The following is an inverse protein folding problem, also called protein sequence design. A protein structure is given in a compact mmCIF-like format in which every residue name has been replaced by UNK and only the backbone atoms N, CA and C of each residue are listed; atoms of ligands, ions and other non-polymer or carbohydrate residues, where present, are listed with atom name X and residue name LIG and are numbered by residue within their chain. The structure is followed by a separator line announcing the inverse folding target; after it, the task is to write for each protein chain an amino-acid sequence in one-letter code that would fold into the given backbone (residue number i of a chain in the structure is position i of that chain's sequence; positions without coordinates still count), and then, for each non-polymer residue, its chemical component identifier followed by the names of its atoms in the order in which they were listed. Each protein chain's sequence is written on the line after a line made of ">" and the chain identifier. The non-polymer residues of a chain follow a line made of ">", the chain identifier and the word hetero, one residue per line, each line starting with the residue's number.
data_IF_780459915188
#
_entry.id   IF_780459915188
#
_cell.length_a   1.000
_cell.length_b   1.000
_cell.length_c   1.000
_cell.angle_alpha   90.00
_cell.angle_beta   90.00
_cell.angle_gamma   90.00
#
_symmetry.space_group_name_H-M   'P 1'
#
loop_
_entity.id
_entity.type
_entity.pdbx_description
1 polymer ?
#
# COMPACT_ATOMS: atom_id res chain seq x y z
N UNK A 1 -28.80 -24.15 33.57
CA UNK A 1 -27.35 -24.49 32.62
C UNK A 1 -27.32 -25.65 32.68
N UNK A 2 -27.69 -25.93 31.20
CA UNK A 2 -27.91 -27.07 30.30
C UNK A 2 -27.13 -27.65 29.56
N UNK A 3 -26.64 -28.95 30.03
CA UNK A 3 -25.59 -30.19 29.23
C UNK A 3 -25.64 -30.90 28.53
N UNK A 4 -25.35 -30.20 26.99
CA UNK A 4 -24.87 -30.51 25.96
C UNK A 4 -24.24 -32.04 26.02
N UNK A 5 -24.67 -32.97 25.82
CA UNK A 5 -24.39 -34.53 25.62
C UNK A 5 -23.60 -33.98 23.83
N UNK A 6 -21.87 -35.09 23.62
CA UNK A 6 -21.69 -34.97 22.75
C UNK A 6 -21.64 -36.92 22.04
N UNK A 7 -22.28 -36.32 20.82
CA UNK A 7 -22.41 -38.13 20.83
C UNK A 7 -20.82 -38.31 19.68
N UNK A 8 -20.58 -39.33 19.82
CA UNK A 8 -19.27 -39.69 18.91
C UNK A 8 -20.09 -40.60 17.69
N UNK A 9 -19.31 -40.56 16.69
CA UNK A 9 -19.60 -41.29 15.89
C UNK A 9 -18.50 -41.99 15.47
N UNK A 10 -18.64 -43.22 15.35
CA UNK A 10 -17.99 -44.94 14.94
C UNK A 10 -17.14 -44.84 13.61
N UNK A 11 -16.17 -44.53 13.20
CA UNK A 11 -15.44 -44.86 12.35
C UNK A 11 -16.03 -46.04 11.11
N UNK A 12 -16.29 -45.83 10.04
CA UNK A 12 -16.65 -46.86 9.11
C UNK A 12 -16.04 -47.38 8.39
N UNK A 13 -16.05 -48.56 8.88
CA UNK A 13 -15.75 -49.82 8.19
C UNK A 13 -15.24 -50.12 6.57
N UNK A 14 -13.96 -49.69 6.12
CA UNK A 14 -13.80 -49.92 4.76
C UNK A 14 -13.58 -51.37 4.51
N UNK A 15 -14.76 -51.44 3.88
CA UNK A 15 -14.64 -53.36 3.56
C UNK A 15 -14.01 -53.28 1.95
N UNK A 16 -13.29 -54.27 2.51
CA UNK A 16 -12.00 -54.94 1.30
C UNK A 16 -12.41 -55.18 0.11
N UNK A 17 -12.76 -54.25 -1.38
CA UNK A 17 -13.58 -54.92 -2.55
C UNK A 17 -12.05 -54.85 -3.42
N UNK A 18 -11.84 -56.70 -3.26
CA UNK A 18 -11.29 -57.32 -4.23
C UNK A 18 -12.24 -56.87 -5.64
N UNK A 19 -11.30 -55.75 -6.24
CA UNK A 19 -11.45 -55.66 -8.39
C UNK A 19 -10.32 -55.91 -8.75
N UNK A 20 -10.70 -56.85 -9.71
CA UNK A 20 -10.09 -58.10 -10.68
C UNK A 20 -8.82 -56.83 -11.34
N UNK A 21 -8.07 -57.88 -11.40
CA UNK A 21 -7.45 -57.44 -12.30
C UNK A 21 -7.79 -57.08 -14.04
N UNK A 22 -7.98 -55.76 -14.47
CA UNK A 22 -8.11 -55.35 -15.99
C UNK A 22 -6.89 -55.33 -16.40
N UNK A 23 -6.07 -56.08 -16.92
CA UNK A 23 -4.86 -55.90 -17.91
C UNK A 23 -5.19 -54.75 -18.94
N UNK A 24 -5.04 -53.55 -18.83
CA UNK A 24 -4.84 -52.55 -20.00
C UNK A 24 -4.26 -52.78 -20.75
N UNK A 25 -3.99 -52.87 -22.12
CA UNK A 25 -3.04 -52.89 -22.84
C UNK A 25 -2.11 -51.56 -22.89
N UNK A 26 -1.04 -51.14 -22.43
CA UNK A 26 0.00 -50.18 -22.37
C UNK A 26 0.49 -50.23 -23.80
N UNK A 27 -0.01 -50.00 -24.95
CA UNK A 27 0.33 -49.78 -26.27
C UNK A 27 0.02 -48.03 -26.68
N UNK A 28 1.12 -47.07 -26.45
CA UNK A 28 1.13 -45.97 -26.77
C UNK A 28 2.83 -45.73 -26.67
N UNK A 29 3.53 -45.73 -27.88
CA UNK A 29 4.52 -45.69 -28.29
C UNK A 29 4.70 -43.93 -28.28
N UNK A 30 5.32 -43.30 -27.65
CA UNK A 30 5.57 -41.88 -27.19
C UNK A 30 5.71 -40.93 -28.47
N UNK A 31 4.84 -40.82 -29.61
CA UNK A 31 5.08 -40.06 -30.38
C UNK A 31 5.67 -38.84 -29.80
N UNK A 32 7.72 -38.75 -30.40
CA UNK A 32 8.54 -37.93 -30.06
C UNK A 32 8.21 -36.65 -30.90
N UNK A 33 7.32 -36.12 -31.18
CA UNK A 33 7.03 -35.05 -32.26
C UNK A 33 6.65 -33.75 -31.16
N UNK A 34 6.49 -33.52 -30.09
CA UNK A 34 5.04 -32.89 -29.36
C UNK A 34 5.95 -32.28 -27.91
N UNK A 35 7.06 -33.21 -27.05
CA UNK A 35 7.87 -32.30 -26.32
C UNK A 35 8.21 -30.82 -25.88
N UNK A 36 8.66 -30.73 -26.93
CA UNK A 36 9.54 -29.23 -27.19
C UNK A 36 8.37 -28.30 -27.44
N UNK A 37 7.35 -28.32 -28.46
CA UNK A 37 6.16 -27.49 -28.63
C UNK A 37 5.44 -27.09 -27.22
N UNK A 38 5.21 -28.15 -26.71
CA UNK A 38 4.28 -28.46 -25.30
C UNK A 38 5.59 -27.13 -23.86
N UNK A 39 6.78 -27.77 -23.90
CA UNK A 39 7.97 -27.17 -22.88
C UNK A 39 7.73 -25.58 -23.58
N UNK A 40 7.60 -24.94 -25.08
CA UNK A 40 7.86 -23.37 -25.46
C UNK A 40 6.35 -23.05 -25.08
N UNK A 41 5.36 -23.40 -25.41
CA UNK A 41 3.97 -23.34 -24.45
C UNK A 41 3.73 -22.70 -23.05
N UNK A 42 4.31 -23.41 -22.34
CA UNK A 42 4.44 -23.56 -20.84
C UNK A 42 5.12 -22.27 -20.52
N UNK A 43 6.65 -21.77 -21.28
CA UNK A 43 7.25 -21.02 -20.96
C UNK A 43 6.76 -19.54 -21.23
N UNK A 44 6.31 -19.67 -22.46
CA UNK A 44 5.00 -18.56 -22.89
C UNK A 44 4.14 -17.99 -22.08
N UNK A 45 3.18 -19.09 -21.31
CA UNK A 45 2.63 -18.71 -20.22
C UNK A 45 2.89 -18.31 -19.07
N UNK A 46 4.49 -18.83 -18.64
CA UNK A 46 4.63 -18.00 -17.30
C UNK A 46 5.37 -16.60 -17.85
N UNK A 47 5.74 -16.45 -18.68
CA UNK A 47 6.35 -15.17 -19.02
C UNK A 47 4.99 -13.93 -19.41
N UNK A 48 3.87 -14.21 -19.53
CA UNK A 48 2.57 -13.66 -19.60
C UNK A 48 1.79 -13.61 -18.54
N UNK A 49 2.17 -14.78 -17.56
CA UNK A 49 1.33 -14.51 -16.10
C UNK A 49 2.77 -13.70 -15.47
N UNK A 50 4.06 -13.68 -15.83
CA UNK A 50 5.13 -12.87 -14.97
C UNK A 50 4.45 -11.59 -15.34
N UNK A 51 4.47 -11.20 -16.54
CA UNK A 51 3.84 -9.42 -17.44
C UNK A 51 2.79 -8.99 -16.94
N UNK A 52 1.89 -10.09 -16.68
CA UNK A 52 0.51 -9.59 -16.28
C UNK A 52 0.70 -9.06 -14.86
N UNK A 53 1.49 -10.25 -13.96
CA UNK A 53 1.85 -10.00 -12.33
C UNK A 53 2.92 -8.76 -12.00
N UNK A 54 3.44 -8.18 -12.90
CA UNK A 54 4.47 -7.26 -12.73
C UNK A 54 4.16 -6.17 -13.68
N UNK A 55 2.82 -5.82 -14.57
CA UNK A 55 2.22 -4.65 -14.84
C UNK A 55 1.17 -4.47 -13.91
N UNK A 56 0.70 -5.46 -13.03
CA UNK A 56 -0.10 -5.15 -11.87
C UNK A 56 0.74 -4.04 -10.45
N UNK A 57 1.23 -3.01 -11.12
CA UNK A 57 1.99 -2.07 -10.36
C UNK A 57 0.38 -1.96 -9.91
N UNK A 58 0.15 -1.59 -8.36
CA UNK A 58 -1.15 -1.43 -8.03
C UNK A 58 -1.44 0.00 -8.32
N UNK A 59 -2.81 -0.14 -8.83
CA UNK A 59 -3.22 1.23 -9.11
C UNK A 59 -3.39 1.99 -7.79
N UNK A 60 -2.89 2.62 -7.17
CA UNK A 60 -3.44 3.53 -6.39
C UNK A 60 -4.42 4.40 -6.16
N UNK A 61 -5.65 4.02 -5.42
CA UNK A 61 -6.96 4.64 -6.34
C UNK A 61 -6.87 6.61 -5.33
N UNK A 62 -6.35 7.42 -6.27
CA UNK A 62 -6.13 8.77 -6.45
C UNK A 62 -7.39 9.16 -6.19
N UNK A 63 -7.59 9.78 -4.76
CA UNK A 63 -8.22 10.91 -3.71
C UNK A 63 -7.59 12.22 -4.21
N UNK A 64 -7.54 12.66 -5.10
CA UNK A 64 -7.34 14.41 -5.39
C UNK A 64 -8.60 15.31 -4.63
N UNK A 65 -8.57 15.80 -3.68
CA UNK A 65 -9.50 16.88 -3.09
C UNK A 65 -8.56 18.13 -3.36
N UNK A 66 -8.88 19.32 -3.70
CA UNK A 66 -8.62 20.40 -3.61
C UNK A 66 -8.91 21.15 -2.32
N UNK A 67 -8.45 21.47 -1.56
CA UNK A 67 -8.63 22.20 -0.10
C UNK A 67 -8.66 23.71 -0.78
N UNK A 68 -10.13 24.22 -0.71
CA UNK A 68 -10.39 25.48 -1.13
C UNK A 68 -9.55 25.95 0.69
N UNK A 69 -8.23 27.08 0.24
CA UNK A 69 -7.82 28.25 1.40
C UNK A 69 -9.10 28.81 2.39
N UNK A 70 -8.88 27.93 3.39
CA UNK A 70 -9.78 28.76 4.05
C UNK A 70 -9.14 29.72 5.00
N UNK A 71 -9.58 31.30 4.47
CA UNK A 71 -9.35 32.65 4.82
C UNK A 71 -9.94 32.59 6.01
N UNK A 72 -9.02 32.80 7.20
CA UNK A 72 -9.09 33.35 8.36
C UNK A 72 -8.02 34.20 8.52
N UNK A 73 -8.30 35.74 7.87
CA UNK A 73 -7.87 36.63 8.41
C UNK A 73 -7.87 36.57 9.55
N UNK A 74 -6.70 36.64 10.67
CA UNK A 74 -6.25 36.99 11.75
C UNK A 74 -6.83 38.58 12.06
N UNK A 75 -7.99 39.22 12.30
CA UNK A 75 -8.21 40.72 13.32
C UNK A 75 -7.54 41.49 13.64
N UNK A 76 -6.87 41.81 12.82
CA UNK A 76 -5.89 42.89 13.38
C UNK A 76 -6.35 44.22 14.33
N UNK A 77 -6.00 44.59 14.86
CA UNK A 77 -6.73 45.49 16.04
C UNK A 77 -6.05 47.02 15.51
N UNK A 78 -7.29 47.96 14.74
CA UNK A 78 -6.90 49.03 14.34
C UNK A 78 -6.39 49.93 15.31
N UNK A 79 -5.06 50.56 15.22
CA UNK A 79 -4.59 51.76 15.33
C UNK A 79 -4.89 52.90 14.81
N UNK A 80 -5.65 53.92 14.64
CA UNK A 80 -5.75 54.80 13.31
C UNK A 80 -5.28 55.38 13.69
N UNK A 81 -4.48 55.50 12.30
CA UNK A 81 -3.41 56.73 11.47
C UNK A 81 -4.45 57.19 10.17
N UNK A 82 -4.58 58.57 10.18
CA UNK A 82 -5.01 58.85 9.34
C UNK A 82 -4.03 59.84 8.46
N UNK A 83 -3.72 59.01 7.02
CA UNK A 83 -2.58 60.16 6.16
C UNK A 83 -2.63 59.29 4.58
N UNK A 84 -2.95 59.59 3.61
CA UNK A 84 -2.86 59.41 2.15
C UNK A 84 -3.48 57.76 1.50
N UNK A 85 -4.18 57.81 0.94
CA UNK A 85 -4.69 57.23 0.16
C UNK A 85 -3.42 56.33 -1.09
N UNK A 86 -2.70 55.74 -0.71
CA UNK A 86 -2.05 54.64 -0.97
C UNK A 86 -3.40 53.74 -1.38
N UNK A 87 -3.10 53.62 -3.12
CA UNK A 87 -4.13 52.33 -3.97
C UNK A 87 -2.88 50.88 -3.71
N UNK A 88 -2.92 50.59 -2.62
CA UNK A 88 -2.29 49.39 -1.97
C UNK A 88 -3.46 48.17 -2.27
N UNK A 89 -2.60 47.86 -3.86
CA UNK A 89 -3.20 46.91 -4.18
C UNK A 89 -2.38 45.35 -3.51
N UNK A 90 -3.04 45.17 -2.24
CA UNK A 90 -2.45 44.16 -1.66
C UNK A 90 -2.36 42.51 -2.32
N UNK A 91 -1.05 42.63 -3.04
CA UNK A 91 -0.97 41.18 -3.86
C UNK A 91 -1.34 39.92 -2.66
N UNK A 92 -2.64 39.50 -2.59
CA UNK A 92 -2.80 38.26 -1.99
C UNK A 92 -1.99 37.33 -2.25
N UNK A 93 -0.83 36.54 -1.67
CA UNK A 93 -0.08 35.41 -2.32
C UNK A 93 -0.61 34.20 -1.37
N UNK A 94 -2.03 34.19 -2.15
CA UNK A 94 -2.59 32.77 -2.08
C UNK A 94 -1.41 31.76 -3.06
N UNK A 95 -0.94 30.93 -1.44
CA UNK A 95 -0.07 29.90 -1.75
C UNK A 95 -0.75 28.65 -1.81
N UNK A 96 -1.31 28.31 -3.10
CA UNK A 96 -2.32 26.68 -3.07
C UNK A 96 -1.95 25.80 -2.47
N UNK A 97 -1.97 24.76 -1.91
CA UNK A 97 -1.73 23.66 -1.33
C UNK A 97 -3.16 22.95 -1.76
N UNK A 98 -2.17 21.52 -1.93
CA UNK A 98 -2.93 20.42 -2.88
C UNK A 98 -2.43 19.23 -1.47
N UNK A 99 -3.55 18.69 -1.34
CA UNK A 99 -3.83 17.19 -0.52
C UNK A 99 -3.81 16.42 -1.44
N UNK A 100 -2.57 15.25 -1.26
CA UNK A 100 -2.77 13.80 -1.40
C UNK A 100 -2.66 12.86 -0.94
N UNK A 101 -3.95 11.55 -1.48
CA UNK A 101 -4.26 10.90 0.08
C UNK A 101 -3.43 9.09 -1.08
N UNK A 102 -2.55 8.84 -0.41
CA UNK A 102 -2.20 7.58 -0.69
C UNK A 102 -2.58 6.38 0.30
N UNK A 103 -3.72 5.53 -0.30
CA UNK A 103 -3.69 4.53 0.66
C UNK A 103 -3.75 3.20 -0.16
N UNK A 104 -2.87 2.07 0.75
CA UNK A 104 -3.34 0.69 0.29
C UNK A 104 -3.81 -0.02 1.74
N UNK A 105 -4.43 -1.36 1.10
CA UNK A 105 -4.94 -2.30 2.07
C UNK A 105 -6.62 -1.50 2.58
N UNK A 106 -6.15 -2.63 3.94
CA UNK A 106 -7.77 -2.14 4.86
C UNK A 106 -7.51 -2.55 5.86
N UNK A 107 -8.53 -1.96 6.71
CA UNK A 107 -8.23 -2.32 8.61
C UNK A 107 -8.97 -3.54 8.37
N UNK A 108 -8.49 -4.52 9.31
CA UNK A 108 -8.87 -5.72 9.55
C UNK A 108 -8.99 -5.75 11.30
N UNK A 109 -10.17 -6.59 11.71
CA UNK A 109 -10.01 -6.78 13.04
C UNK A 109 -8.88 -7.21 13.78
N UNK A 110 -8.81 -6.62 15.09
CA UNK A 110 -7.63 -6.57 15.58
C UNK A 110 -6.13 -5.89 15.24
N UNK A 111 -6.11 -5.40 13.99
CA UNK A 111 -4.80 -4.61 13.99
C UNK A 111 -4.79 -3.43 14.61
N UNK A 112 -3.58 -2.73 15.04
CA UNK A 112 -3.49 -1.77 15.67
C UNK A 112 -1.87 -0.73 14.71
N UNK A 113 -2.00 0.33 15.38
CA UNK A 113 -1.19 1.23 14.68
C UNK A 113 0.36 0.97 14.84
N UNK A 114 0.63 0.24 14.18
CA UNK A 114 2.30 0.11 13.98
C UNK A 114 3.29 0.80 13.76
N UNK A 115 3.14 2.14 12.99
CA UNK A 115 4.42 3.07 12.72
C UNK A 115 3.33 4.28 12.44
N UNK A 116 3.86 5.19 12.74
CA UNK A 116 3.78 6.83 12.38
C UNK A 116 5.04 7.92 12.40
N UNK A 117 4.60 8.33 10.91
CA UNK A 117 5.81 9.28 11.26
C UNK A 117 5.09 10.42 10.32
N UNK A 118 5.09 11.83 10.64
CA UNK A 118 4.63 12.87 10.20
C UNK A 118 6.40 14.37 9.93
N UNK A 119 6.28 14.59 8.95
CA UNK A 119 7.55 15.90 9.05
C UNK A 119 6.77 17.08 7.98
N UNK A 120 8.00 17.79 7.75
CA UNK A 120 7.60 18.59 7.09
C UNK A 120 8.84 19.67 6.36
N UNK A 121 9.15 19.95 5.16
CA UNK A 121 10.10 21.15 4.40
C UNK A 121 9.38 22.03 3.73
N UNK A 122 10.26 23.09 3.56
CA UNK A 122 10.21 23.88 3.09
C UNK A 122 11.24 24.29 2.10
N UNK A 123 10.92 25.04 0.88
CA UNK A 123 12.34 25.59 -0.25
C UNK A 123 12.50 26.88 -0.51
N UNK A 124 13.18 27.71 -0.70
CA UNK A 124 13.17 28.89 -1.07
C UNK A 124 12.89 28.75 -2.46
N UNK A 125 12.74 28.12 -3.66
CA UNK A 125 12.10 28.13 -4.46
C UNK A 125 11.49 26.32 -4.67
N UNK A 126 10.69 26.34 -6.01
CA UNK A 126 10.60 25.27 -6.48
C UNK A 126 11.77 24.23 -6.96
N UNK A 127 11.40 22.63 -6.36
CA UNK A 127 12.17 21.71 -6.47
C UNK A 127 11.46 20.61 -6.55
N UNK A 128 12.12 19.32 -7.09
CA UNK A 128 11.43 18.41 -7.35
C UNK A 128 12.15 17.41 -6.08
N UNK A 129 11.23 17.22 -5.01
CA UNK A 129 11.71 16.39 -3.34
C UNK A 129 11.32 14.78 -4.13
N UNK A 130 12.11 13.98 -3.14
CA UNK A 130 12.00 12.45 -2.86
C UNK A 130 12.43 11.87 -1.76
N UNK A 131 12.07 11.65 -1.13
CA UNK A 131 11.85 11.21 0.30
C UNK A 131 11.30 9.39 -0.11
N UNK A 132 12.29 8.46 1.31
CA UNK A 132 11.75 7.19 1.00
C UNK A 132 11.48 7.71 3.58
N UNK A 133 10.02 6.74 3.14
CA UNK A 133 9.64 5.91 4.26
C UNK A 133 10.26 4.69 4.40
N UNK A 134 10.58 4.28 5.52
CA UNK A 134 11.02 2.94 5.54
C UNK A 134 10.30 2.25 7.06
N UNK A 135 10.19 1.08 7.13
CA UNK A 135 9.08 0.51 8.37
C UNK A 135 9.63 -1.12 8.29
N UNK A 136 10.47 -1.73 9.26
CA UNK A 136 10.84 -1.36 10.55
C UNK A 136 11.59 -0.21 10.27
N UNK A 137 12.22 0.84 11.16
CA UNK A 137 13.25 1.90 10.97
C UNK A 137 14.69 0.96 10.68
N UNK A 138 14.65 -0.04 11.38
CA UNK A 138 15.91 -0.62 11.70
C UNK A 138 15.43 -2.18 11.37
N UNK A 139 16.04 -2.88 10.17
CA UNK A 139 16.15 -3.93 9.30
C UNK A 139 16.28 -5.50 10.42
N UNK A 140 16.80 -4.89 11.60
CA UNK A 140 17.21 -6.00 12.48
C UNK A 140 16.42 -6.48 13.49
N UNK A 141 15.01 -5.37 13.61
CA UNK A 141 14.35 -5.87 14.16
C UNK A 141 13.12 -6.53 13.87
N UNK A 142 13.00 -7.78 13.46
CA UNK A 142 12.16 -8.82 13.52
C UNK A 142 10.71 -8.51 14.52
N UNK A 143 10.34 -7.85 13.45
CA UNK A 143 8.45 -7.21 14.00
C UNK A 143 7.86 -8.97 13.72
N UNK A 144 7.14 -9.65 14.70
CA UNK A 144 6.24 -10.66 14.10
C UNK A 144 4.85 -10.13 13.62
N UNK A 145 4.74 -8.94 12.59
CA UNK A 145 3.74 -7.91 12.17
C UNK A 145 3.31 -7.84 11.06
N UNK A 146 1.94 -8.46 10.50
CA UNK A 146 1.73 -8.42 9.47
C UNK A 146 0.63 -6.95 8.67
N UNK A 147 1.61 -6.19 7.79
CA UNK A 147 1.19 -5.26 7.61
C UNK A 147 0.39 -5.38 6.89
N UNK A 148 -0.99 -4.65 7.33
CA UNK A 148 -2.77 -4.77 6.73
C UNK A 148 -2.99 -3.40 5.88
N UNK A 149 -3.23 -2.50 6.38
CA UNK A 149 -3.16 -1.22 5.90
C UNK A 149 -1.97 0.07 5.55
N UNK A 150 -2.08 0.83 5.02
CA UNK A 150 -0.60 1.87 4.71
C UNK A 150 -1.81 3.04 4.23
N UNK A 151 -1.91 3.94 5.24
CA UNK A 151 -2.33 5.46 4.66
C UNK A 151 -1.33 6.51 5.16
N UNK A 152 -0.92 7.01 3.50
CA UNK A 152 -0.16 8.45 3.62
C UNK A 152 -0.65 9.66 2.66
N UNK A 153 -0.44 10.64 3.83
CA UNK A 153 -1.21 11.99 3.22
C UNK A 153 -0.09 12.80 3.11
N UNK A 154 0.18 13.43 2.37
CA UNK A 154 0.92 14.50 1.69
C UNK A 154 0.11 16.08 0.96
N UNK A 155 0.89 16.93 1.45
CA UNK A 155 0.49 18.40 1.51
C UNK A 155 1.11 19.48 1.07
N UNK A 156 1.14 19.43 -0.33
CA UNK A 156 2.23 19.90 -1.36
C UNK A 156 1.76 21.13 -1.72
N UNK A 157 2.55 22.05 -2.52
CA UNK A 157 2.49 23.08 -3.33
C UNK A 157 2.17 23.22 -4.28
N UNK A 158 2.45 21.79 -5.24
CA UNK A 158 2.15 21.38 -6.66
C UNK A 158 1.22 20.22 -6.76
N UNK A 159 0.01 20.23 -7.71
CA UNK A 159 -0.80 19.19 -7.93
C UNK A 159 -0.08 17.96 -8.19
N UNK A 160 1.35 17.82 -8.54
CA UNK A 160 2.21 16.47 -9.32
C UNK A 160 2.95 15.96 -7.84
N UNK A 161 2.74 14.46 -8.08
CA UNK A 161 3.35 13.83 -7.02
C UNK A 161 3.20 12.53 -7.04
N UNK A 162 3.82 11.17 -6.24
CA UNK A 162 3.41 10.30 -6.88
C UNK A 162 4.53 9.08 -5.23
N UNK A 163 3.48 8.26 -4.96
CA UNK A 163 3.98 7.67 -3.85
C UNK A 163 4.21 5.87 -4.72
N UNK A 164 5.20 5.18 -4.55
CA UNK A 164 5.50 3.78 -4.76
C UNK A 164 6.13 3.19 -3.55
N UNK A 165 5.47 1.82 -3.75
CA UNK A 165 6.32 0.85 -2.45
C UNK A 165 7.01 0.51 -3.63
N UNK A 166 8.54 0.61 -2.98
CA UNK A 166 9.68 0.06 -3.67
C UNK A 166 9.74 -1.74 -3.21
N UNK A 167 9.55 -2.00 -1.66
CA UNK A 167 9.64 -3.01 -1.50
C UNK A 167 8.67 -3.65 0.24
N UNK A 168 8.39 -4.99 0.10
CA UNK A 168 7.20 -4.97 1.23
C UNK A 168 6.03 -4.68 0.91
N UNK A 169 5.16 -4.15 1.78
CA UNK A 169 3.74 -3.55 1.71
C UNK A 169 2.93 -4.74 2.52
N UNK A 170 1.42 -4.77 2.20
CA UNK A 170 0.52 -5.36 2.56
C UNK A 170 0.75 -6.58 2.53
N UNK A 171 0.48 -7.82 3.99
CA UNK A 171 1.24 -8.91 3.80
C UNK A 171 2.37 -9.56 4.09
N UNK A 172 3.14 -8.24 4.19
CA UNK A 172 4.76 -8.02 4.73
C UNK A 172 5.12 -7.97 5.74
N UNK A 173 6.11 -7.94 6.93
CA UNK A 173 6.34 -7.23 7.86
C UNK A 173 7.19 -6.23 7.77
N UNK A 174 7.71 -5.62 6.57
CA UNK A 174 8.58 -4.60 6.25
C UNK A 174 7.58 -3.66 5.05
N UNK A 175 8.00 -2.65 5.03
CA UNK A 175 7.71 -1.68 3.98
C UNK A 175 8.36 -0.72 3.43
N UNK A 176 8.78 -0.12 2.32
CA UNK A 176 9.74 0.94 1.88
C UNK A 176 8.74 1.37 0.72
N UNK A 177 8.32 3.05 1.02
CA UNK A 177 7.67 4.17 0.46
C UNK A 177 8.60 4.95 -0.38
N UNK A 178 9.02 4.94 -1.38
CA UNK A 178 9.33 6.27 -2.21
C UNK A 178 7.91 7.24 -2.61
N UNK A 179 8.08 8.47 -2.53
CA UNK A 179 7.35 9.14 -2.38
C UNK A 179 8.28 10.77 -3.00
N UNK A 180 7.64 11.07 -4.17
CA UNK A 180 8.18 12.00 -5.14
C UNK A 180 7.02 12.93 -5.07
N UNK A 181 7.51 14.35 -5.13
CA UNK A 181 6.98 16.04 -4.75
C UNK A 181 7.80 16.95 -6.51
N UNK A 182 6.87 17.26 -7.28
CA UNK A 182 7.76 17.53 -8.35
C UNK A 182 6.98 19.23 -8.35
N UNK A 183 8.05 20.26 -8.58
CA UNK A 183 7.86 21.61 -8.64
C UNK A 183 6.92 21.82 -7.35
N UNK A 184 7.54 21.71 -6.25
CA UNK A 184 6.92 22.41 -4.77
C UNK A 184 7.80 22.90 -4.25
N UNK A 185 7.73 24.03 -3.64
CA UNK A 185 7.94 24.84 -2.59
C UNK A 185 8.00 24.64 -0.83
N UNK A 186 6.70 23.93 -0.74
CA UNK A 186 6.31 23.14 0.52
C UNK A 186 6.17 21.44 0.18
N UNK A 187 6.57 20.87 1.03
CA UNK A 187 6.27 19.17 1.37
C UNK A 187 6.21 18.79 2.94
N UNK A 188 4.63 18.47 2.98
CA UNK A 188 4.81 17.85 3.91
C UNK A 188 3.96 16.49 4.26
N UNK A 189 4.05 15.68 4.64
CA UNK A 189 3.57 14.63 4.99
C UNK A 189 3.51 13.52 6.25
N UNK A 190 2.89 12.89 6.58
CA UNK A 190 2.27 12.14 7.62
C UNK A 190 1.45 10.47 6.87
N UNK A 191 2.53 9.60 7.74
CA UNK A 191 2.14 8.42 7.34
C UNK A 191 1.62 7.11 8.35
N UNK A 192 1.01 6.85 8.41
CA UNK A 192 0.37 5.70 9.22
C UNK A 192 0.33 4.19 8.51
N UNK A 193 0.71 3.53 9.52
CA UNK A 193 0.69 1.83 9.14
C UNK A 193 0.60 1.34 10.11
N UNK A 194 -0.61 0.09 10.09
CA UNK A 194 -1.55 -0.64 10.67
C UNK A 194 -1.11 -2.23 10.53
N UNK A 195 -1.22 -2.99 11.33
CA UNK A 195 -0.84 -4.46 11.29
C UNK A 195 -0.98 -5.40 11.74
N UNK A 196 -1.62 -6.55 11.94
CA UNK A 196 -1.69 -7.41 13.17
C UNK A 196 -0.54 -8.05 14.08
N UNK A 197 -0.74 -7.97 15.09
CA UNK A 197 0.91 -9.15 15.20
C UNK A 197 0.46 -10.65 14.99
N UNK A 198 1.68 -11.29 14.65
CA UNK A 198 1.65 -12.63 14.32
C UNK A 198 1.35 -13.22 15.31
N UNK A 199 1.11 -14.99 15.68
CA UNK A 199 1.15 -15.32 16.74
C UNK A 199 2.58 -16.07 16.64
N UNK A 200 3.65 -15.71 17.84
CA UNK A 200 4.79 -16.45 17.99
C UNK A 200 4.39 -17.90 17.79
N UNK A 201 5.54 -18.61 16.49
CA UNK A 201 5.41 -19.86 16.38
C UNK A 201 6.63 -20.58 17.35
N UNK A 202 6.13 -21.01 18.05
CA UNK A 202 6.66 -22.00 19.23
C UNK A 202 7.06 -23.12 18.32
N UNK A 203 8.51 -22.79 18.07
CA UNK A 203 9.73 -23.63 17.51
C UNK A 203 10.39 -24.36 18.77
#
# INVERSE_FOLDING_TARGET
>A
MEKKHFKFYEPLSLEDKTIHNISIPIESKPKKGNLVFKSFCLIVAIFVVYWITSHRVLKFTFETYEVGTSEKHPREFLETYDDDPVEDNEIECTFKRYNLSYTQGHRVKGDKQIYFKQSMQFFNHPINFTFNIKYPRRPRVKTQVNITLIALHVVQTSRSGQAVIKNGGIGHSNVTIEVTSYNTTQFRYRVRVYGVKLPKRLY
#
